data_IF_977880183908
#
_entry.id   IF_977880183908
#
_cell.length_a   1.000
_cell.length_b   1.000
_cell.length_c   1.000
_cell.angle_alpha   90.00
_cell.angle_beta   90.00
_cell.angle_gamma   90.00
#
_symmetry.space_group_name_H-M   'P 1'
#
loop_
_entity.id
_entity.type
_entity.pdbx_description
1 polymer ?
#
# COMPACT_ATOMS: atom_id res chain seq x y z
N UNK A 1 15.90 8.56 -12.70
CA UNK A 1 14.52 8.87 -13.04
C UNK A 1 13.98 8.74 -11.57
N UNK A 2 13.14 10.13 -10.67
CA UNK A 2 12.73 10.10 -9.97
C UNK A 2 10.84 10.20 -9.68
N UNK A 3 10.42 9.06 -9.72
CA UNK A 3 9.25 8.50 -9.15
C UNK A 3 8.80 7.83 -8.10
N UNK A 4 8.81 8.31 -6.84
CA UNK A 4 8.21 7.88 -5.92
C UNK A 4 7.14 7.51 -5.57
N UNK A 5 6.76 5.92 -5.57
CA UNK A 5 5.56 4.85 -5.48
C UNK A 5 5.94 3.36 -5.21
N UNK A 6 5.31 2.75 -5.47
CA UNK A 6 4.93 1.40 -5.39
C UNK A 6 6.49 0.55 -6.14
N UNK A 7 7.45 0.99 -7.12
CA UNK A 7 8.89 0.75 -7.60
C UNK A 7 10.08 1.15 -6.60
N UNK A 8 9.61 2.09 -5.81
CA UNK A 8 10.56 2.38 -4.28
C UNK A 8 10.77 1.69 -3.38
N UNK A 9 9.42 1.11 -3.27
CA UNK A 9 9.07 0.55 -2.38
C UNK A 9 9.51 -1.35 -2.47
N UNK A 10 10.48 -1.94 -3.64
CA UNK A 10 10.31 -3.19 -3.78
C UNK A 10 11.38 -3.62 -2.51
N UNK A 11 12.37 -3.27 -2.77
CA UNK A 11 13.62 -3.34 -1.48
C UNK A 11 12.49 -3.54 -0.26
N UNK A 12 11.83 -3.26 0.29
CA UNK A 12 11.18 -3.43 1.65
C UNK A 12 10.25 -4.33 1.42
N UNK A 13 9.45 -4.53 0.32
CA UNK A 13 8.27 -5.62 -0.20
C UNK A 13 9.12 -7.05 -0.12
N UNK A 14 9.96 -7.12 -0.80
CA UNK A 14 10.40 -7.99 -0.82
C UNK A 14 11.51 -9.15 -0.15
N UNK A 15 11.93 -7.72 1.13
CA UNK A 15 12.35 -8.05 2.36
C UNK A 15 14.37 -8.03 2.23
N UNK A 16 14.85 -7.33 0.93
CA UNK A 16 16.15 -7.52 0.31
C UNK A 16 17.18 -6.43 1.36
N UNK A 17 16.46 -6.00 1.54
CA UNK A 17 17.39 -4.95 2.57
C UNK A 17 17.73 -5.75 4.04
N UNK A 18 19.31 -5.91 4.57
CA UNK A 18 19.44 -6.51 5.74
C UNK A 18 18.61 -5.67 6.73
N UNK A 19 18.21 -6.39 8.32
CA UNK A 19 17.54 -5.51 9.30
C UNK A 19 18.51 -4.36 9.74
N UNK A 20 19.53 -3.92 9.67
CA UNK A 20 20.45 -2.98 10.06
C UNK A 20 20.91 -2.28 8.95
N UNK A 21 20.22 -2.33 7.77
CA UNK A 21 20.61 -1.61 6.86
C UNK A 21 20.13 0.07 6.86
N UNK A 22 21.17 1.03 6.53
CA UNK A 22 20.67 2.01 7.05
C UNK A 22 20.30 3.30 5.87
N UNK A 23 19.23 2.43 4.77
CA UNK A 23 18.59 2.69 4.20
C UNK A 23 16.28 2.12 4.55
N UNK A 24 16.67 1.26 5.24
CA UNK A 24 15.64 1.03 5.70
C UNK A 24 15.16 2.05 6.57
N UNK A 25 15.26 2.53 8.25
CA UNK A 25 14.73 3.90 8.41
C UNK A 25 13.88 4.88 7.82
N UNK A 26 14.70 5.77 6.55
CA UNK A 26 14.38 6.90 5.96
C UNK A 26 13.40 5.85 4.85
N UNK A 27 13.58 4.57 4.22
CA UNK A 27 12.56 4.17 3.21
C UNK A 27 10.88 3.89 3.93
N UNK A 28 11.08 3.49 5.70
CA UNK A 28 9.70 3.49 6.08
C UNK A 28 9.28 5.01 6.64
N UNK A 29 10.18 6.10 6.77
CA UNK A 29 9.56 7.75 6.94
C UNK A 29 9.37 7.93 5.37
N UNK A 30 9.56 7.50 4.20
CA UNK A 30 8.93 7.59 2.89
C UNK A 30 7.77 6.91 2.75
N UNK A 31 7.79 5.99 3.47
CA UNK A 31 6.04 5.07 2.93
C UNK A 31 5.09 5.72 4.05
N UNK A 32 5.13 6.32 5.03
CA UNK A 32 4.80 6.88 6.10
C UNK A 32 4.35 7.79 6.18
N UNK A 33 4.93 8.90 4.99
CA UNK A 33 4.46 10.47 4.84
C UNK A 33 3.09 10.31 3.89
N UNK A 34 2.14 11.38 4.48
CA UNK A 34 0.80 11.50 3.96
C UNK A 34 0.82 12.44 2.95
N UNK A 35 2.06 12.95 2.32
CA UNK A 35 2.20 13.79 0.90
C UNK A 35 2.91 12.95 0.36
N UNK A 36 3.53 11.80 0.76
CA UNK A 36 3.74 11.28 -0.23
C UNK A 36 2.96 10.08 -0.51
N UNK A 37 3.09 8.40 -0.07
CA UNK A 37 2.59 7.39 -0.56
C UNK A 37 1.62 6.79 1.02
N UNK A 38 1.20 7.22 1.85
CA UNK A 38 0.53 6.89 2.95
C UNK A 38 -0.95 7.47 3.14
N UNK A 39 -1.97 6.73 3.03
CA UNK A 39 -3.22 7.22 3.21
C UNK A 39 -4.06 6.70 4.37
N UNK A 40 -5.27 6.83 5.17
CA UNK A 40 -6.37 6.36 5.80
C UNK A 40 -6.61 4.79 4.96
N UNK A 41 -6.24 4.34 3.91
CA UNK A 41 -7.35 3.78 2.55
C UNK A 41 -6.11 2.14 2.77
N UNK A 42 -4.61 3.00 2.56
CA UNK A 42 -3.49 2.03 2.26
C UNK A 42 -2.75 2.60 1.92
N UNK A 43 -1.60 2.16 1.35
CA UNK A 43 -0.49 3.07 0.13
C UNK A 43 -0.87 3.36 -1.37
N UNK A 44 -0.65 4.98 -1.42
CA UNK A 44 -1.01 5.45 -3.06
C UNK A 44 0.20 4.47 -3.93
N UNK A 45 -0.37 4.30 -5.08
CA UNK A 45 0.78 3.54 -6.08
C UNK A 45 1.65 4.44 -6.69
N UNK A 46 1.59 5.87 -6.78
CA UNK A 46 2.20 6.96 -6.83
C UNK A 46 2.40 8.10 -6.12
N UNK A 47 3.06 8.90 -5.81
CA UNK A 47 3.25 9.82 -4.34
C UNK A 47 2.55 10.93 -5.09
N UNK A 48 1.32 11.46 -3.75
CA UNK A 48 0.63 12.68 -4.52
C UNK A 48 1.70 13.56 -4.92
N UNK A 49 2.84 13.99 -4.28
CA UNK A 49 3.88 14.92 -4.70
C UNK A 49 4.48 15.01 -6.65
N UNK A 50 4.12 13.36 -6.65
CA UNK A 50 4.78 13.24 -8.45
C UNK A 50 4.19 14.16 -9.12
N UNK A 51 4.99 14.75 -10.24
CA UNK A 51 4.14 15.55 -11.42
C UNK A 51 3.15 14.46 -12.08
N UNK A 52 3.52 13.28 -12.05
CA UNK A 52 2.48 12.34 -12.94
C UNK A 52 1.16 12.10 -11.91
N UNK A 53 1.25 12.35 -10.59
CA UNK A 53 0.13 11.59 -9.97
C UNK A 53 -1.10 12.34 -9.79
N UNK A 54 -2.29 11.30 -10.69
CA UNK A 54 -3.77 11.63 -11.18
C UNK A 54 -3.75 12.17 -12.38
N UNK A 55 -2.61 12.33 -13.69
CA UNK A 55 -2.21 12.40 -14.55
C UNK A 55 -2.84 11.35 -15.63
N UNK A 56 -3.91 11.44 -16.48
CA UNK A 56 -4.17 10.51 -17.17
C UNK A 56 -2.62 10.45 -18.14
N UNK A 57 -2.54 9.25 -18.98
CA UNK A 57 -1.25 9.15 -19.99
C UNK A 57 -1.97 9.66 -21.17
N UNK A 58 -2.69 8.84 -22.17
CA UNK A 58 -3.34 9.77 -23.08
C UNK A 58 -5.05 10.02 -23.13
N UNK A 59 -5.47 10.81 -24.27
CA UNK A 59 -6.99 10.97 -24.49
C UNK A 59 -8.19 9.54 -23.51
N UNK A 60 -8.94 9.49 -22.53
CA UNK A 60 -9.45 8.43 -22.26
C UNK A 60 -8.55 7.35 -21.36
N UNK A 61 -7.56 7.56 -21.25
CA UNK A 61 -6.49 6.36 -20.34
C UNK A 61 -6.34 7.50 -19.30
N UNK A 62 -6.98 7.17 -17.64
CA UNK A 62 -7.20 7.63 -16.93
C UNK A 62 -6.21 7.20 -15.87
N UNK A 63 -5.73 7.49 -14.96
CA UNK A 63 -4.46 7.44 -14.19
C UNK A 63 -5.22 6.17 -13.59
N UNK A 64 -4.23 4.89 -13.87
CA UNK A 64 -3.77 3.73 -13.21
C UNK A 64 -3.14 3.64 -11.80
N UNK A 65 -2.09 3.24 -12.24
CA UNK A 65 -0.99 3.07 -11.53
C UNK A 65 -0.34 4.42 -11.03
N UNK A 66 -1.29 5.49 -10.84
CA UNK A 66 -0.59 6.99 -10.66
C UNK A 66 -1.38 7.33 -8.95
N UNK A 67 -1.46 6.49 -8.42
CA UNK A 67 -2.21 7.56 -6.97
C UNK A 67 -3.25 6.08 -6.61
N UNK A 68 -3.74 5.61 -7.17
CA UNK A 68 -4.76 4.27 -6.39
C UNK A 68 -4.38 3.59 -5.95
N UNK A 69 -4.87 2.65 -5.02
CA UNK A 69 -4.44 1.79 -3.76
C UNK A 69 -4.80 0.36 -4.29
N UNK A 70 -3.81 -0.28 -4.68
CA UNK A 70 -3.92 -1.80 -5.24
C UNK A 70 -3.43 -2.52 -3.91
N UNK A 71 -4.37 -4.09 -3.86
CA UNK A 71 -4.29 -4.62 -2.62
C UNK A 71 -3.02 -5.35 -3.03
N UNK A 72 -2.76 -6.19 -3.60
CA UNK A 72 -1.54 -6.88 -4.54
C UNK A 72 0.15 -6.18 -3.76
N UNK A 73 0.01 -4.55 -4.42
CA UNK A 73 1.14 -4.53 -3.46
C UNK A 73 1.06 -3.76 -2.18
N UNK A 74 0.40 -3.43 -1.18
CA UNK A 74 -0.51 -3.28 -0.36
C UNK A 74 0.14 -4.60 0.60
N UNK A 75 -0.48 -5.60 0.39
CA UNK A 75 -0.45 -6.75 0.70
C UNK A 75 1.65 -6.94 0.88
N UNK A 76 1.78 -7.19 -0.16
CA UNK A 76 4.06 -7.09 -0.18
C UNK A 76 4.22 -6.10 0.91
N UNK A 77 3.85 -4.84 0.85
CA UNK A 77 3.87 -3.58 1.83
C UNK A 77 3.82 -4.61 3.15
N UNK A 78 2.78 -4.66 3.82
CA UNK A 78 2.87 -5.67 4.99
C UNK A 78 3.33 -6.82 5.58
N UNK A 79 3.53 -7.49 4.40
CA UNK A 79 4.17 -8.91 4.48
C UNK A 79 5.79 -8.06 4.98
N UNK A 80 6.46 -6.99 4.32
CA UNK A 80 7.58 -6.45 4.24
C UNK A 80 7.89 -5.65 6.03
N UNK A 81 6.48 -5.03 6.29
CA UNK A 81 6.58 -4.33 7.55
C UNK A 81 6.56 -5.43 8.56
N UNK A 82 5.31 -6.76 8.58
CA UNK A 82 5.42 -7.59 9.28
C UNK A 82 6.91 -8.27 9.96
N UNK A 83 7.76 -8.61 8.74
CA UNK A 83 8.96 -9.26 8.64
C UNK A 83 9.82 -8.92 9.52
N UNK A 84 10.16 -7.57 9.11
CA UNK A 84 10.79 -5.92 10.23
C UNK A 84 10.28 -6.25 11.58
N UNK A 85 8.90 -6.21 11.93
CA UNK A 85 8.62 -5.84 13.17
C UNK A 85 8.94 -6.94 14.17
N UNK A 86 8.76 -8.17 13.46
CA UNK A 86 9.76 -9.62 14.05
C UNK A 86 11.44 -9.89 13.71
N UNK A 87 12.12 -8.88 13.28
CA UNK A 87 13.54 -9.10 13.18
C UNK A 87 14.06 -8.07 13.65
N UNK A 88 15.20 -8.89 15.16
CA UNK A 88 16.04 -7.78 15.41
C UNK A 88 16.62 -6.40 14.56
N UNK A 89 16.63 -5.27 14.89
CA UNK A 89 17.26 -4.11 14.00
C UNK A 89 16.62 -2.85 14.50
N UNK A 90 17.59 -1.68 14.18
CA UNK A 90 16.83 -0.35 14.17
C UNK A 90 15.69 0.17 14.02
N UNK A 91 15.29 -0.34 12.91
CA UNK A 91 13.97 -0.23 12.36
C UNK A 91 12.59 -1.11 13.41
N UNK A 92 13.34 -1.85 14.19
CA UNK A 92 11.50 -2.95 14.59
C UNK A 92 10.60 -2.31 14.91
N UNK A 93 10.91 -1.15 16.13
CA UNK A 93 9.26 -0.35 17.04
C UNK A 93 9.09 0.16 15.83
N UNK A 94 9.41 0.83 14.78
CA UNK A 94 8.79 1.60 13.75
C UNK A 94 7.88 0.66 12.34
N UNK A 95 8.22 -0.14 12.35
CA UNK A 95 8.29 -1.25 11.31
C UNK A 95 6.83 -1.98 11.98
N UNK A 96 6.86 -2.42 13.38
CA UNK A 96 5.94 -2.86 13.87
C UNK A 96 4.02 -2.03 13.70
N UNK A 97 5.23 -0.53 14.16
CA UNK A 97 3.92 0.62 14.83
C UNK A 97 2.82 0.65 12.97
N UNK A 98 3.91 0.89 12.01
CA UNK A 98 3.49 0.83 10.49
C UNK A 98 2.63 -0.10 10.00
N UNK A 99 3.13 -1.37 10.23
CA UNK A 99 2.32 -2.22 10.19
C UNK A 99 0.95 -2.55 10.62
N UNK A 100 1.24 -2.39 11.68
CA UNK A 100 -1.11 -2.28 12.50
C UNK A 100 -1.33 -1.69 11.83
N UNK A 101 -0.94 -0.11 11.78
CA UNK A 101 -1.67 0.95 11.46
C UNK A 101 -2.16 0.79 9.80
N UNK A 102 -1.15 0.41 8.98
CA UNK A 102 -1.51 -0.42 7.75
C UNK A 102 -2.71 -1.02 7.79
N UNK A 103 -2.32 -2.22 8.27
CA UNK A 103 -3.29 -3.25 8.47
C UNK A 103 -4.43 -2.98 8.65
N UNK A 104 -4.90 -2.34 9.49
CA UNK A 104 -6.07 -1.70 9.74
C UNK A 104 -6.34 -0.74 8.70
N UNK A 105 -5.75 0.23 8.39
CA UNK A 105 -6.40 1.00 7.42
C UNK A 105 -7.14 -0.02 6.52
N UNK A 106 -6.44 -0.81 5.82
CA UNK A 106 -6.50 -1.48 4.63
C UNK A 106 -8.07 -2.18 4.87
N UNK A 107 -7.77 -3.12 5.74
CA UNK A 107 -8.86 -3.76 6.22
C UNK A 107 -10.20 -3.23 6.30
N UNK A 108 -10.26 -1.81 7.30
CA UNK A 108 -11.40 -1.40 7.55
C UNK A 108 -11.88 -0.67 6.19
N UNK A 109 -11.05 -0.22 5.76
CA UNK A 109 -11.86 0.11 4.14
C UNK A 109 -12.41 -0.93 3.49
N UNK A 110 -11.81 -2.21 3.28
CA UNK A 110 -12.22 -3.08 2.34
C UNK A 110 -13.70 -3.79 3.19
N UNK A 111 -13.51 -3.55 4.69
CA UNK A 111 -15.10 -4.11 4.61
C UNK A 111 -15.90 -3.02 4.80
N UNK A 112 -15.71 -1.99 4.93
CA UNK A 112 -16.84 -0.68 4.74
C UNK A 112 -17.25 -0.93 2.96
N UNK A 113 -16.44 -0.62 2.30
CA UNK A 113 -16.49 -1.08 0.80
C UNK A 113 -17.23 -2.29 0.84
N UNK A 114 -17.26 -3.37 1.01
CA UNK A 114 -17.94 -4.50 1.21
C UNK A 114 -19.17 -4.42 1.43
N UNK A 115 -19.44 -4.15 2.87
CA UNK A 115 -20.65 -3.65 3.24
C UNK A 115 -21.68 -2.53 2.48
N UNK A 116 -20.91 -1.46 2.32
CA UNK A 116 -21.93 -0.66 1.47
C UNK A 116 -22.17 -0.67 0.10
N UNK A 117 -21.66 -2.00 -0.50
CA UNK A 117 -21.69 -2.50 -1.89
C UNK A 117 -21.64 -3.82 -2.09
N UNK A 118 -21.58 -4.42 -1.54
CA UNK A 118 -21.52 -6.52 -1.86
C UNK A 118 -20.41 -6.42 -2.87
N UNK A 119 -19.28 -5.87 -2.73
CA UNK A 119 -18.28 -6.12 -3.82
C UNK A 119 -16.99 -5.89 -3.19
N UNK A 120 -15.56 -6.90 -3.31
CA UNK A 120 -14.36 -6.49 -3.83
C UNK A 120 -13.79 -5.57 -5.21
N UNK A 121 -13.19 -4.80 -4.80
CA UNK A 121 -12.62 -3.92 -6.08
C UNK A 121 -11.66 -3.82 -6.40
N UNK A 122 -11.06 -3.58 -7.85
CA UNK A 122 -9.60 -3.89 -8.38
C UNK A 122 -8.67 -3.43 -7.60
N UNK A 123 -9.65 -2.25 -7.61
CA UNK A 123 -8.52 -0.81 -6.90
C UNK A 123 -9.51 0.40 -5.88
N UNK A 124 -8.43 0.97 -5.29
CA UNK A 124 -9.25 2.07 -4.10
C UNK A 124 -8.92 3.08 -4.46
N UNK A 125 -9.93 4.33 -4.35
CA UNK A 125 -10.03 5.77 -4.27
C UNK A 125 -8.67 6.23 -3.14
N UNK A 126 -7.36 7.13 -2.99
CA UNK A 126 -6.89 7.02 -2.31
C UNK A 126 -7.56 8.28 -1.51
N UNK A 127 -8.43 8.85 -1.84
CA UNK A 127 -8.98 10.05 -0.46
C UNK A 127 -9.96 9.73 -0.04
N UNK A 128 -10.95 9.24 -0.90
CA UNK A 128 -11.89 8.45 -0.17
C UNK A 128 -12.43 6.61 0.46
N UNK A 129 -11.20 5.91 -0.04
CA UNK A 129 -11.29 5.16 -0.08
C UNK A 129 -12.35 4.06 -0.64
N UNK A 130 -13.11 4.68 -1.57
CA UNK A 130 -14.39 4.33 -2.35
C UNK A 130 -13.62 3.30 -3.54
N UNK A 131 -14.53 2.10 -3.77
CA UNK A 131 -13.59 0.93 -4.59
C UNK A 131 -14.26 1.65 -6.03
N UNK A 132 -12.97 1.37 -6.96
CA UNK A 132 -13.46 1.94 -8.36
C UNK A 132 -12.87 0.53 -9.30
N UNK A 133 -13.31 0.98 -10.64
CA UNK A 133 -13.28 -0.52 -11.67
C UNK A 133 -13.53 -1.07 -11.40
N UNK A 134 -12.98 -2.27 -12.01
CA UNK A 134 -13.76 -4.06 -12.10
C UNK A 134 -14.14 -4.01 -10.52
N UNK A 135 -15.24 -5.03 -10.80
CA UNK A 135 -15.74 -5.28 -9.94
C UNK A 135 -17.37 -6.62 -10.08
N UNK A 136 -17.25 -7.94 -9.80
CA UNK A 136 -16.16 -8.21 -8.83
C UNK A 136 -15.10 -8.85 -8.71
N UNK A 137 -13.95 -8.38 -8.00
CA UNK A 137 -12.55 -8.60 -8.35
C UNK A 137 -12.04 -9.25 -6.77
N UNK A 138 -12.61 -10.29 -6.89
CA UNK A 138 -11.56 -11.31 -6.10
C UNK A 138 -10.39 -11.80 -6.61
N UNK A 139 -9.89 -11.35 -7.40
CA UNK A 139 -8.84 -11.39 -7.85
C UNK A 139 -7.55 -11.37 -6.79
N UNK A 140 -6.73 -10.42 -6.96
CA UNK A 140 -5.58 -9.84 -5.69
C UNK A 140 -6.44 -9.42 -5.14
N UNK A 141 -7.39 -8.96 -5.09
CA UNK A 141 -7.60 -8.38 -3.76
C UNK A 141 -8.70 -9.49 -2.56
N UNK A 142 -8.52 -10.63 -2.97
CA UNK A 142 -8.46 -11.75 -2.10
C UNK A 142 -7.75 -11.53 -1.20
N UNK A 143 -6.23 -11.01 -1.69
CA UNK A 143 -5.26 -11.36 -0.28
C UNK A 143 -5.92 -10.26 0.60
N UNK A 144 -6.73 -9.88 1.18
CA UNK A 144 -7.25 -9.46 2.24
C UNK A 144 -7.58 -9.90 3.02
N UNK A 145 -7.87 -11.63 2.93
CA UNK A 145 -8.23 -12.68 3.83
C UNK A 145 -7.13 -13.22 4.59
N UNK A 146 -5.77 -13.16 3.83
CA UNK A 146 -4.83 -13.52 4.22
C UNK A 146 -3.92 -12.31 4.83
N UNK A 147 -3.70 -11.20 5.06
CA UNK A 147 -3.86 -10.18 5.82
C UNK A 147 -4.51 -9.82 7.14
N UNK A 148 -5.77 -10.22 7.17
CA UNK A 148 -6.70 -10.57 7.96
C UNK A 148 -5.94 -11.72 9.00
N UNK A 149 -5.79 -12.91 8.08
CA UNK A 149 -5.23 -13.86 8.86
C UNK A 149 -3.80 -13.77 9.17
N UNK A 150 -3.44 -12.48 8.97
CA UNK A 150 -1.93 -12.37 9.61
C UNK A 150 -1.08 -13.65 8.74
N UNK A 151 -0.89 -14.17 7.53
CA UNK A 151 -0.23 -14.72 6.94
C UNK A 151 0.32 -14.21 5.54
N UNK A 152 1.63 -14.00 5.98
CA UNK A 152 2.99 -13.22 4.66
C UNK A 152 4.01 -14.24 4.50
#
# INVERSE_FOLDING_TARGET
VEHLGYVSLFPLMLRLLPADAPQLPPLLELLRDPKALWTPYGIRSLAASDRFYLRPNAPGDAPYWRGAIWINLNYLVLSGLHHYAHTAGPAQPRAAELYDELRTNLVTNMQRQWEETGYLWEQYNQDTGAGQRNRPFAGWSALVLLAIAEIY
#
